data_IF_325998109322
#
_entry.id   IF_325998109322
#
_cell.length_a   1.000
_cell.length_b   1.000
_cell.length_c   1.000
_cell.angle_alpha   90.00
_cell.angle_beta   90.00
_cell.angle_gamma   90.00
#
_symmetry.space_group_name_H-M   'P 1'
#
loop_
_entity.id
_entity.type
_entity.pdbx_description
1 polymer ?
#
# COMPACT_ATOMS: atom_id res chain seq x y z
N UNK A 1 28.76 11.97 53.37
CA UNK A 1 29.76 10.63 52.71
C UNK A 1 28.78 9.79 51.85
N UNK A 2 29.23 9.09 50.81
CA UNK A 2 28.92 8.65 49.97
C UNK A 2 28.65 7.38 50.14
N UNK A 3 27.34 6.81 50.74
CA UNK A 3 27.52 5.41 50.72
C UNK A 3 28.01 4.35 50.10
N UNK A 4 27.91 3.11 50.89
CA UNK A 4 28.99 1.90 50.10
C UNK A 4 28.15 1.52 48.74
N UNK A 5 26.96 1.62 48.33
CA UNK A 5 26.00 1.39 47.79
C UNK A 5 26.59 2.30 46.11
N UNK A 6 26.64 3.67 46.63
CA UNK A 6 27.02 4.56 45.98
C UNK A 6 28.29 5.05 45.47
N UNK A 7 29.49 4.38 45.65
CA UNK A 7 30.55 4.03 45.10
C UNK A 7 30.88 2.43 44.20
N UNK A 8 29.77 1.73 44.69
CA UNK A 8 29.46 0.11 43.73
C UNK A 8 29.07 0.73 42.20
N UNK A 9 27.82 1.69 42.34
CA UNK A 9 26.62 2.08 41.11
C UNK A 9 28.08 2.82 40.43
N UNK A 10 28.49 3.93 40.90
CA UNK A 10 29.72 4.54 40.34
C UNK A 10 30.77 3.89 39.40
N UNK A 11 31.08 2.69 40.20
CA UNK A 11 32.21 1.70 39.41
C UNK A 11 31.44 1.57 38.91
N UNK A 12 30.73 0.37 38.78
CA UNK A 12 29.95 -0.40 37.52
C UNK A 12 29.51 0.54 36.70
N UNK A 13 29.00 2.20 36.24
CA UNK A 13 28.83 2.87 35.60
C UNK A 13 30.38 2.67 34.68
N UNK A 14 31.36 3.24 35.86
CA UNK A 14 32.56 4.04 34.97
C UNK A 14 33.01 2.13 34.01
N UNK A 15 32.22 1.24 34.68
CA UNK A 15 33.31 0.26 34.20
C UNK A 15 32.36 -0.57 32.42
N UNK A 16 31.07 -0.22 32.81
CA UNK A 16 30.23 -0.18 31.76
C UNK A 16 30.63 0.84 30.67
N UNK A 17 30.46 2.06 31.43
CA UNK A 17 31.16 3.31 29.82
C UNK A 17 32.80 2.90 29.46
N UNK A 18 33.53 1.99 29.88
CA UNK A 18 34.32 2.04 29.54
C UNK A 18 34.07 0.12 28.37
N UNK A 19 33.41 0.03 28.26
CA UNK A 19 32.98 -1.63 28.06
C UNK A 19 32.17 -1.12 26.46
N UNK A 20 31.28 0.15 26.32
CA UNK A 20 30.82 0.98 24.97
C UNK A 20 31.61 0.84 23.75
N UNK A 21 32.79 1.14 24.00
CA UNK A 21 33.46 1.60 22.60
C UNK A 21 33.89 -0.50 22.03
N UNK A 22 33.62 -0.75 22.89
CA UNK A 22 34.36 -2.75 22.55
C UNK A 22 33.22 -3.25 21.94
N UNK A 23 31.97 -2.70 22.23
CA UNK A 23 30.40 -3.37 21.68
C UNK A 23 30.48 -2.50 20.31
N UNK A 24 31.66 -2.38 19.24
CA UNK A 24 31.70 -1.54 18.02
C UNK A 24 30.21 -3.00 17.39
N UNK A 25 29.71 -2.58 17.06
CA UNK A 25 28.27 -3.55 16.51
C UNK A 25 29.40 -3.45 15.07
N UNK A 26 29.11 -5.21 14.16
CA UNK A 26 30.31 -5.56 13.46
C UNK A 26 29.56 -4.77 12.14
N UNK A 27 30.07 -4.80 11.14
CA UNK A 27 29.88 -3.69 10.02
C UNK A 27 28.69 -4.87 9.62
N UNK A 28 27.36 -4.66 9.20
CA UNK A 28 26.41 -5.17 8.71
C UNK A 28 26.38 -5.40 7.45
N UNK A 29 26.88 -6.72 6.80
CA UNK A 29 27.15 -7.09 5.58
C UNK A 29 26.23 -7.07 4.94
N UNK A 30 25.61 -5.61 3.93
CA UNK A 30 24.42 -5.89 3.50
C UNK A 30 24.38 -7.07 2.51
N UNK A 31 23.24 -8.16 3.08
CA UNK A 31 23.22 -9.32 2.03
C UNK A 31 22.13 -9.07 1.21
N UNK A 32 22.65 -9.57 -0.41
CA UNK A 32 21.77 -8.82 -1.47
C UNK A 32 20.76 -10.14 -1.80
N UNK A 33 19.80 -10.17 -1.08
CA UNK A 33 18.29 -11.16 -1.46
C UNK A 33 17.90 -11.00 -2.45
N UNK A 34 17.26 -12.17 -2.83
CA UNK A 34 16.17 -12.31 -4.16
C UNK A 34 14.93 -11.23 -4.05
N UNK A 35 14.95 -10.56 -5.33
CA UNK A 35 13.85 -9.30 -5.58
C UNK A 35 12.45 -9.80 -5.30
N UNK A 36 11.01 -9.47 -4.58
CA UNK A 36 10.47 -10.10 -4.63
C UNK A 36 9.70 -9.70 -5.71
N UNK A 37 9.36 -10.84 -6.55
CA UNK A 37 8.12 -11.17 -7.90
C UNK A 37 6.83 -10.88 -7.98
N UNK A 38 6.43 -9.95 -8.06
CA UNK A 38 4.69 -9.43 -8.36
C UNK A 38 4.31 -9.26 -9.30
N UNK A 39 3.11 -10.10 -9.09
CA UNK A 39 2.35 -9.84 -10.76
C UNK A 39 1.71 -9.18 -11.39
N UNK A 40 1.67 -7.94 -11.73
CA UNK A 40 0.45 -7.38 -12.69
C UNK A 40 -0.33 -7.73 -13.45
N UNK A 41 -1.85 -7.58 -13.10
CA UNK A 41 -2.93 -7.60 -13.95
C UNK A 41 -3.44 -6.59 -14.67
N UNK A 42 -4.26 -6.88 -15.59
CA UNK A 42 -5.21 -5.72 -16.20
C UNK A 42 -6.90 -5.98 -15.92
N UNK A 43 -7.49 -5.14 -15.55
CA UNK A 43 -9.02 -5.06 -15.47
C UNK A 43 -9.51 -4.68 -16.66
N UNK A 44 -9.31 -4.57 -17.76
CA UNK A 44 -9.63 -3.94 -18.88
C UNK A 44 -10.47 -5.09 -19.82
N UNK A 45 -10.37 -6.72 -19.75
CA UNK A 45 -11.15 -7.54 -20.67
C UNK A 45 -12.71 -7.44 -19.73
N UNK A 46 -12.48 -7.17 -18.64
CA UNK A 46 -13.72 -7.09 -17.28
C UNK A 46 -14.68 -6.31 -17.81
N UNK A 47 -14.05 -5.19 -18.13
CA UNK A 47 -14.73 -3.66 -18.73
C UNK A 47 -15.24 -3.47 -19.63
N UNK A 48 -14.25 -4.33 -20.15
CA UNK A 48 -15.34 -4.59 -21.93
C UNK A 48 -16.62 -5.60 -22.30
N UNK A 49 -16.11 -6.57 -21.27
CA UNK A 49 -17.13 -7.07 -20.79
C UNK A 49 -18.60 -6.46 -20.56
N UNK A 50 -18.42 -6.10 -19.09
CA UNK A 50 -19.38 -4.80 -18.79
C UNK A 50 -19.83 -3.74 -19.97
N UNK A 51 -19.36 -3.66 -20.92
CA UNK A 51 -20.06 -2.74 -21.87
C UNK A 51 -19.49 -1.19 -21.66
N UNK A 52 -18.56 -1.26 -20.88
CA UNK A 52 -18.38 0.39 -20.44
C UNK A 52 -18.05 1.14 -21.89
N UNK A 53 -18.18 2.25 -21.79
CA UNK A 53 -17.51 3.30 -22.72
C UNK A 53 -15.58 3.33 -22.51
N UNK A 54 -15.06 3.15 -23.68
CA UNK A 54 -13.69 3.40 -24.11
C UNK A 54 -12.80 4.26 -22.72
N UNK A 55 -13.65 5.53 -22.49
CA UNK A 55 -13.20 6.76 -21.41
C UNK A 55 -13.07 6.24 -20.23
N UNK A 56 -14.09 5.46 -19.87
CA UNK A 56 -14.71 4.98 -18.68
C UNK A 56 -13.78 3.74 -18.70
N UNK A 57 -13.21 2.90 -19.34
CA UNK A 57 -12.68 1.85 -19.76
C UNK A 57 -10.63 2.45 -18.86
N UNK A 58 -10.49 3.42 -19.71
CA UNK A 58 -9.64 4.10 -19.87
C UNK A 58 -9.09 4.72 -18.14
N UNK A 59 -10.26 4.92 -17.96
CA UNK A 59 -10.02 5.90 -16.44
C UNK A 59 -9.96 5.00 -15.49
N UNK A 60 -10.91 3.90 -15.45
CA UNK A 60 -10.96 3.04 -14.48
C UNK A 60 -9.65 1.83 -14.43
N UNK A 61 -9.01 1.48 -15.40
CA UNK A 61 -8.11 1.05 -15.85
C UNK A 61 -6.63 1.45 -15.20
N UNK A 62 -6.61 3.02 -15.50
CA UNK A 62 -5.67 3.58 -14.79
C UNK A 62 -5.92 3.48 -13.28
N UNK A 63 -6.90 4.19 -13.05
CA UNK A 63 -6.94 3.76 -11.55
C UNK A 63 -6.82 2.41 -10.48
N UNK A 64 -7.22 1.49 -11.21
CA UNK A 64 -6.86 -0.18 -10.68
C UNK A 64 -4.67 -0.37 -10.63
N UNK A 65 -4.33 0.50 -12.30
CA UNK A 65 -3.32 0.40 -12.02
C UNK A 65 -2.35 1.09 -11.17
N UNK A 66 -2.43 2.31 -10.50
CA UNK A 66 -2.33 3.27 -10.26
C UNK A 66 -2.39 2.35 -8.11
N UNK A 67 -3.70 1.98 -8.51
CA UNK A 67 -3.74 1.36 -7.04
C UNK A 67 -2.61 -0.07 -6.89
N UNK A 68 -2.94 -0.47 -7.64
CA UNK A 68 -2.02 -2.26 -7.76
C UNK A 68 -0.46 -1.38 -7.31
N UNK A 69 -0.16 -0.54 -8.53
CA UNK A 69 1.43 -0.57 -7.79
C UNK A 69 1.52 0.57 -6.74
N UNK A 70 0.61 0.67 -5.84
CA UNK A 70 0.79 1.43 -4.34
C UNK A 70 0.71 -0.46 -3.63
N UNK A 71 0.16 -0.63 -3.91
CA UNK A 71 -0.06 -2.27 -3.39
C UNK A 71 1.51 -2.96 -3.29
N UNK A 72 1.59 -2.98 -5.07
CA UNK A 72 3.22 -3.74 -5.17
C UNK A 72 3.99 -3.48 -4.31
N UNK A 73 4.68 -1.58 -4.35
CA UNK A 73 5.66 -0.85 -3.59
C UNK A 73 5.71 -1.01 -1.84
N UNK A 74 4.29 -1.37 -1.43
CA UNK A 74 3.92 -1.57 -0.34
C UNK A 74 4.20 -2.99 0.24
N UNK A 75 4.11 -3.66 -0.58
CA UNK A 75 4.54 -5.37 -0.42
C UNK A 75 5.94 -5.57 -0.25
N UNK A 76 6.90 -5.21 -1.31
CA UNK A 76 7.85 -4.81 -1.56
C UNK A 76 8.68 -3.99 -0.53
N UNK A 77 8.60 -2.78 0.26
CA UNK A 77 8.90 -1.79 1.14
C UNK A 77 8.63 -2.95 2.39
N UNK A 78 7.63 -3.54 2.77
CA UNK A 78 7.50 -4.49 3.86
C UNK A 78 8.12 -5.68 3.96
N UNK A 79 8.15 -6.42 2.41
CA UNK A 79 8.75 -7.58 2.24
C UNK A 79 11.06 -7.09 2.63
N UNK A 80 10.87 -6.07 2.26
CA UNK A 80 12.83 -5.69 2.75
C UNK A 80 12.67 -5.67 3.80
N UNK A 81 11.96 -4.95 4.56
CA UNK A 81 11.96 -4.39 6.32
C UNK A 81 12.02 -5.50 6.59
N UNK A 82 11.08 -6.29 6.73
CA UNK A 82 10.97 -7.74 7.03
C UNK A 82 12.38 -8.15 7.42
N UNK A 83 12.54 -8.77 5.96
CA UNK A 83 13.84 -9.46 5.46
C UNK A 83 15.22 -9.00 6.23
N UNK A 84 15.54 -7.94 6.39
CA UNK A 84 16.08 -7.29 6.84
C UNK A 84 16.69 -7.25 8.36
N UNK A 85 15.59 -7.01 8.92
CA UNK A 85 15.50 -7.05 10.28
C UNK A 85 15.37 -8.52 10.91
N UNK A 86 14.82 -9.22 10.30
CA UNK A 86 15.49 -10.53 10.02
C UNK A 86 16.65 -11.55 10.17
N UNK A 87 17.45 -10.62 8.83
CA UNK A 87 18.95 -10.87 8.32
C UNK A 87 19.89 -10.52 9.86
N UNK A 88 19.35 -9.52 10.58
CA UNK A 88 19.70 -8.97 11.79
C UNK A 88 20.06 -10.31 13.00
N UNK A 89 19.12 -10.90 12.97
CA UNK A 89 18.52 -11.90 14.29
C UNK A 89 20.02 -12.82 14.20
N UNK A 90 19.88 -13.56 12.53
CA UNK A 90 20.95 -14.78 12.30
C UNK A 90 22.58 -14.56 12.39
N UNK A 91 23.10 -15.31 13.02
CA UNK A 91 24.90 -15.36 12.99
C UNK A 91 24.93 -15.63 11.68
N UNK A 92 25.86 -15.23 11.24
CA UNK A 92 27.18 -15.62 10.28
C UNK A 92 27.04 -16.87 9.52
N UNK A 93 26.90 -17.93 10.32
CA UNK A 93 26.83 -19.11 10.79
C UNK A 93 25.41 -19.88 10.32
N UNK A 94 24.26 -19.44 10.19
CA UNK A 94 23.26 -19.63 10.38
C UNK A 94 22.02 -19.62 8.92
N UNK A 95 23.26 -19.83 7.93
CA UNK A 95 22.51 -19.43 6.68
C UNK A 95 21.32 -20.31 5.95
N UNK A 96 21.04 -21.28 6.07
CA UNK A 96 20.41 -22.33 6.17
C UNK A 96 19.04 -21.77 6.34
N UNK A 97 19.25 -21.42 7.87
CA UNK A 97 17.98 -20.90 8.18
C UNK A 97 17.14 -19.71 7.41
N UNK A 98 18.47 -18.63 7.68
CA UNK A 98 17.80 -17.61 6.80
C UNK A 98 17.14 -17.70 5.73
N UNK A 99 17.22 -18.72 4.81
CA UNK A 99 16.84 -18.99 3.45
C UNK A 99 15.81 -19.83 3.39
N UNK A 100 15.26 -20.61 4.18
CA UNK A 100 14.12 -20.91 4.55
C UNK A 100 13.31 -20.01 4.88
N UNK A 101 13.74 -19.00 5.94
CA UNK A 101 12.54 -18.02 6.17
C UNK A 101 12.36 -16.74 4.91
N UNK A 102 13.58 -16.77 4.07
CA UNK A 102 13.43 -15.79 3.11
C UNK A 102 12.20 -16.58 1.62
N UNK A 103 12.09 -17.84 2.11
CA UNK A 103 11.48 -18.83 1.34
C UNK A 103 9.84 -18.53 1.43
N UNK A 104 10.08 -18.59 2.64
CA UNK A 104 8.58 -18.19 3.35
C UNK A 104 7.62 -16.84 3.22
N UNK A 105 9.04 -16.22 3.94
CA UNK A 105 8.74 -14.50 3.41
C UNK A 105 8.34 -14.34 2.32
N UNK A 106 8.81 -14.96 1.39
CA UNK A 106 8.29 -14.50 -0.32
C UNK A 106 7.02 -15.19 -0.66
N UNK A 107 7.27 -16.65 0.14
CA UNK A 107 5.03 -17.09 -0.51
C UNK A 107 4.46 -16.40 0.27
N UNK A 108 4.37 -15.81 1.59
CA UNK A 108 3.26 -14.97 2.32
C UNK A 108 2.60 -13.56 1.46
N UNK A 109 4.41 -12.50 1.16
CA UNK A 109 3.77 -11.20 0.72
C UNK A 109 3.65 -11.53 -0.56
N UNK A 110 3.51 -12.77 -1.29
CA UNK A 110 2.90 -12.80 -2.87
C UNK A 110 1.62 -13.61 -2.60
N UNK A 111 1.34 -14.31 -1.59
CA UNK A 111 -0.07 -14.66 -1.71
C UNK A 111 -0.81 -13.54 -1.09
N UNK A 112 -0.28 -12.38 -0.15
CA UNK A 112 -1.39 -11.48 0.42
C UNK A 112 -1.24 -10.09 -0.41
N UNK A 113 -0.14 -10.33 -1.27
CA UNK A 113 -0.12 -9.40 -2.61
C UNK A 113 -1.41 -9.60 -3.39
N UNK A 114 -1.85 -10.86 -4.02
CA UNK A 114 -2.25 -11.75 -4.91
C UNK A 114 -3.87 -11.41 -4.62
N UNK A 115 -4.23 -11.63 -3.15
CA UNK A 115 -5.42 -11.19 -2.62
C UNK A 115 -5.74 -10.43 -2.58
N UNK A 116 -5.04 -9.57 -1.91
CA UNK A 116 -5.33 -7.69 -1.81
C UNK A 116 -5.58 -7.52 -2.95
N UNK A 117 -4.66 -7.86 -4.30
CA UNK A 117 -4.94 -6.62 -6.02
C UNK A 117 -6.36 -7.75 -6.09
N UNK A 118 -6.50 -8.69 -5.99
CA UNK A 118 -8.45 -9.77 -6.66
C UNK A 118 -9.03 -8.75 -5.50
N UNK A 119 -9.19 -8.68 -4.53
CA UNK A 119 -10.13 -8.05 -3.33
C UNK A 119 -10.32 -6.44 -4.28
N UNK A 120 -9.05 -6.00 -4.47
CA UNK A 120 -9.25 -4.76 -5.49
C UNK A 120 -9.78 -4.46 -6.66
N UNK A 121 -9.56 -5.59 -6.94
CA UNK A 121 -10.30 -6.05 -8.40
C UNK A 121 -11.92 -6.08 -8.72
N UNK A 122 -12.07 -6.72 -7.78
CA UNK A 122 -14.05 -7.49 -7.44
C UNK A 122 -14.28 -6.07 -6.84
N UNK A 123 -13.81 -5.39 -6.14
CA UNK A 123 -14.54 -4.19 -5.43
C UNK A 123 -14.97 -3.40 -6.30
N UNK A 124 -13.85 -2.87 -7.14
CA UNK A 124 -14.09 -1.76 -8.89
C UNK A 124 -14.82 -2.02 -9.37
N UNK A 125 -15.06 -4.02 -10.05
CA UNK A 125 -16.16 -4.05 -10.61
C UNK A 125 -17.29 -4.22 -9.90
N UNK A 126 -17.66 -4.74 -8.44
CA UNK A 126 -18.79 -4.76 -8.02
C UNK A 126 -19.32 -3.38 -7.53
N UNK A 127 -18.84 -2.27 -7.80
CA UNK A 127 -18.96 -0.61 -7.79
C UNK A 127 -19.33 -0.60 -9.30
N UNK A 128 -18.87 -0.79 -10.39
CA UNK A 128 -19.00 -0.50 -11.32
C UNK A 128 -20.61 -1.43 -12.07
N UNK A 129 -20.68 -2.46 -11.78
CA UNK A 129 -21.83 -3.17 -11.85
C UNK A 129 -22.98 -2.43 -11.18
N UNK A 130 -22.96 -1.98 -9.84
CA UNK A 130 -24.07 -1.08 -8.60
C UNK A 130 -24.32 -0.11 -9.61
N UNK A 131 -23.66 1.13 -10.09
CA UNK A 131 -23.94 2.14 -10.85
C UNK A 131 -24.51 1.55 -12.00
N UNK A 132 -23.97 1.08 -13.06
CA UNK A 132 -24.65 0.26 -13.96
C UNK A 132 -26.17 0.06 -13.63
N UNK A 133 -26.39 -0.76 -12.74
CA UNK A 133 -27.78 -1.10 -12.62
C UNK A 133 -28.90 0.03 -11.76
N UNK A 134 -28.53 1.15 -11.13
CA UNK A 134 -28.78 2.19 -10.44
C UNK A 134 -29.27 2.82 -11.73
N UNK A 135 -28.42 3.36 -12.93
CA UNK A 135 -28.67 4.28 -14.08
C UNK A 135 -29.71 3.17 -14.76
N UNK A 136 -29.86 2.21 -15.07
CA UNK A 136 -31.09 1.49 -15.65
C UNK A 136 -32.13 1.31 -14.54
N UNK A 137 -32.22 0.96 -13.68
CA UNK A 137 -33.20 1.52 -13.01
C UNK A 137 -33.64 2.97 -11.95
N UNK A 138 -33.43 3.85 -12.63
CA UNK A 138 -33.19 5.20 -11.98
C UNK A 138 -34.11 6.10 -13.85
N UNK A 139 -33.86 5.48 -14.81
CA UNK A 139 -35.16 5.84 -15.73
C UNK A 139 -36.77 5.80 -15.88
N UNK A 140 -37.18 5.53 -14.51
CA UNK A 140 -38.71 5.15 -14.22
C UNK A 140 -39.12 5.84 -13.04
N UNK A 141 -38.81 6.75 -12.42
CA UNK A 141 -39.33 7.44 -11.50
C UNK A 141 -38.68 8.89 -11.42
N UNK A 142 -39.98 9.87 -12.40
CA UNK A 142 -39.65 10.80 -12.14
C UNK A 142 -39.97 12.12 -13.40
N UNK A 143 -40.36 11.35 -14.71
CA UNK A 143 -41.30 12.34 -15.97
C UNK A 143 -42.42 12.63 -15.46
N UNK A 144 -42.66 12.97 -14.51
CA UNK A 144 -43.93 13.47 -13.93
C UNK A 144 -43.73 14.43 -12.82
N UNK A 145 -43.25 15.52 -12.54
CA UNK A 145 -43.73 16.69 -12.04
C UNK A 145 -42.76 18.37 -12.97
N UNK A 146 -43.67 18.64 -13.65
CA UNK A 146 -43.38 20.13 -13.92
C UNK A 146 -43.44 21.18 -12.73
N UNK A 147 -42.02 22.07 -13.44
CA UNK A 147 -42.25 23.61 -12.36
C UNK A 147 -40.91 23.59 -11.52
N UNK A 148 -39.59 24.43 -12.39
CA UNK A 148 -38.56 24.22 -11.33
C UNK A 148 -37.53 25.43 -12.53
N UNK A 149 -38.18 26.00 -13.16
CA UNK A 149 -37.18 26.73 -14.01
C UNK A 149 -36.30 27.46 -12.99
N UNK A 150 -34.68 27.13 -12.45
CA UNK A 150 -34.10 28.26 -12.02
C UNK A 150 -33.00 28.37 -13.03
N UNK A 151 -33.38 29.62 -13.11
CA UNK A 151 -32.75 30.70 -13.73
C UNK A 151 -31.32 31.32 -14.06
N UNK A 152 -30.37 30.07 -13.85
CA UNK A 152 -28.85 30.30 -13.77
C UNK A 152 -27.31 31.22 -14.52
N UNK A 153 -28.55 31.42 -15.85
CA UNK A 153 -28.04 32.14 -17.35
C UNK A 153 -27.74 33.30 -16.91
N UNK A 154 -28.55 34.29 -16.28
CA UNK A 154 -28.84 35.83 -15.94
C UNK A 154 -27.54 36.19 -15.20
N UNK A 155 -27.23 35.59 -14.16
CA UNK A 155 -26.45 36.57 -12.58
C UNK A 155 -25.13 36.73 -13.14
N UNK A 156 -24.71 35.41 -13.77
CA UNK A 156 -23.23 35.38 -14.40
C UNK A 156 -22.99 36.35 -15.06
N UNK A 157 -23.61 37.18 -15.81
CA UNK A 157 -23.44 37.62 -17.27
C UNK A 157 -23.14 39.41 -16.61
N UNK A 158 -24.34 39.46 -15.51
CA UNK A 158 -24.37 40.64 -14.99
C UNK A 158 -23.10 41.49 -14.10
N UNK A 159 -21.97 40.02 -13.42
CA UNK A 159 -20.90 40.18 -12.25
C UNK A 159 -19.74 40.37 -13.98
N UNK A 160 -19.90 40.09 -15.30
CA UNK A 160 -18.68 40.17 -15.71
C UNK A 160 -18.76 41.37 -17.36
N UNK A 161 -19.61 42.60 -16.54
CA UNK A 161 -20.05 43.25 -17.02
C UNK A 161 -19.87 44.68 -16.71
N UNK A 162 -19.24 44.33 -15.09
CA UNK A 162 -18.98 45.35 -14.39
C UNK A 162 -17.82 45.35 -13.77
N UNK A 163 -16.98 44.51 -14.60
CA UNK A 163 -15.13 44.55 -13.78
C UNK A 163 -14.68 45.76 -15.46
#
# INVERSE_FOLDING_TARGET
MATATARIASFTEATLARMGPLLRAPPSARRDHAPLQLIRTTIRPELVALNCTERVISSLSRLFEVSQEKLRRGAVFNYEGTLAALSATFDVHEQDGLAEYECILSARYISDYSEAREQLRQALLDRVHATMMSCAGGNSRGAESDSGRGNFSGEVVEVLERA
#
